data_IF_499602015941
#
_entry.id   IF_499602015941
#
_cell.length_a   1.000
_cell.length_b   1.000
_cell.length_c   1.000
_cell.angle_alpha   90.00
_cell.angle_beta   90.00
_cell.angle_gamma   90.00
#
_symmetry.space_group_name_H-M   'P 1'
#
loop_
_entity.id
_entity.type
_entity.pdbx_description
1 polymer ?
#
# COMPACT_ATOMS: atom_id res chain seq x y z
N UNK A 1 5.92 6.81 -14.26
CA UNK A 1 5.50 5.16 -13.76
C UNK A 1 4.48 4.55 -13.83
N UNK A 2 3.76 3.52 -14.30
CA UNK A 2 2.42 2.71 -13.80
C UNK A 2 2.93 1.96 -13.37
N UNK A 3 1.57 1.64 -12.29
CA UNK A 3 1.30 0.61 -11.62
C UNK A 3 0.09 0.50 -11.45
N UNK A 4 -0.22 -0.57 -11.18
CA UNK A 4 -1.71 -1.52 -10.97
C UNK A 4 -1.89 -1.70 -9.59
N UNK A 5 -3.17 -1.33 -8.60
CA UNK A 5 -3.63 -1.76 -7.84
C UNK A 5 -4.44 -2.82 -7.97
N UNK A 6 -4.03 -4.24 -7.22
CA UNK A 6 -4.63 -5.35 -7.78
C UNK A 6 -6.05 -5.92 -6.72
N UNK A 7 -5.44 -5.15 -5.36
CA UNK A 7 -6.55 -5.81 -4.54
C UNK A 7 -5.99 -4.53 -3.02
N UNK A 8 -7.83 -4.45 -2.33
CA UNK A 8 -6.93 -3.71 -1.27
C UNK A 8 -8.12 -4.16 0.32
N UNK A 9 -7.40 -3.91 0.92
CA UNK A 9 -7.82 -4.56 2.95
C UNK A 9 -8.08 -3.18 3.15
N UNK A 10 -9.37 -3.20 3.77
CA UNK A 10 -9.74 -2.51 4.83
C UNK A 10 -10.13 -2.78 6.22
N UNK A 11 -8.98 -2.67 6.93
CA UNK A 11 -8.85 -2.70 8.20
C UNK A 11 -9.53 -2.07 9.01
N UNK A 12 -11.09 -2.21 10.11
CA UNK A 12 -11.60 -0.86 10.42
C UNK A 12 -10.86 -1.49 12.03
N UNK A 13 -10.16 -1.99 12.61
CA UNK A 13 -9.33 -2.30 13.68
C UNK A 13 -10.48 -2.92 14.86
N UNK A 14 -10.21 -3.43 16.26
CA UNK A 14 -10.80 -3.50 16.98
C UNK A 14 -10.87 -2.21 17.67
N UNK A 15 -9.42 -1.63 18.23
CA UNK A 15 -9.07 -0.24 19.13
C UNK A 15 -8.90 0.77 18.13
N UNK A 16 -8.99 1.06 17.28
CA UNK A 16 -8.62 2.35 16.68
C UNK A 16 -8.02 2.59 15.57
N UNK A 17 -7.08 1.56 15.58
CA UNK A 17 -5.79 1.72 14.57
C UNK A 17 -6.50 0.98 13.55
N UNK A 18 -7.19 2.00 12.46
CA UNK A 18 -7.95 1.81 11.53
C UNK A 18 -6.74 1.58 10.09
N UNK A 19 -6.84 0.56 8.99
CA UNK A 19 -5.44 0.75 8.32
C UNK A 19 -5.97 0.49 6.85
N UNK A 20 -5.71 0.68 5.48
CA UNK A 20 -5.79 0.19 4.09
C UNK A 20 -4.40 -0.29 3.35
N UNK A 21 -4.37 -1.78 3.68
CA UNK A 21 -3.76 -2.09 3.02
C UNK A 21 -4.00 -1.98 1.24
N UNK A 22 -3.21 -1.88 0.38
CA UNK A 22 -2.91 -1.80 -1.20
C UNK A 22 -1.88 -2.64 -1.53
N UNK A 23 -2.50 -3.78 -2.22
CA UNK A 23 -1.78 -4.91 -2.79
C UNK A 23 -1.34 -4.35 -4.30
N UNK A 24 -0.35 -4.04 -4.88
CA UNK A 24 -0.19 -3.59 -6.48
C UNK A 24 1.25 -4.14 -7.24
N UNK A 25 1.19 -4.17 -8.45
CA UNK A 25 2.08 -4.65 -8.85
C UNK A 25 3.11 -3.57 -10.08
N UNK A 26 3.95 -3.33 -9.79
CA UNK A 26 5.57 -2.02 -10.81
C UNK A 26 6.64 -2.52 -11.55
N UNK A 27 6.78 -2.44 -12.63
CA UNK A 27 8.04 -3.32 -13.05
C UNK A 27 7.75 -4.96 -13.23
N UNK A 28 6.99 -5.31 -12.80
CA UNK A 28 6.58 -6.87 -12.69
C UNK A 28 7.20 -7.53 -11.52
N UNK A 29 7.34 -6.49 -10.67
CA UNK A 29 7.36 -6.73 -8.92
C UNK A 29 5.89 -6.46 -8.54
N UNK A 30 5.83 -7.45 -7.36
CA UNK A 30 4.78 -7.23 -6.44
C UNK A 30 4.85 -6.58 -4.83
N UNK A 31 3.75 -5.65 -4.90
CA UNK A 31 4.32 -4.49 -3.51
C UNK A 31 3.11 -4.65 -2.68
N UNK A 32 3.20 -4.81 -1.71
CA UNK A 32 2.07 -3.77 -0.54
C UNK A 32 2.22 -2.86 0.17
N UNK A 33 1.26 -2.00 0.13
CA UNK A 33 1.90 -0.75 0.54
C UNK A 33 0.26 -0.46 2.07
N UNK A 34 0.89 0.11 3.07
CA UNK A 34 -0.20 0.26 3.96
C UNK A 34 -0.10 1.56 4.38
N UNK A 35 -1.35 1.81 4.87
CA UNK A 35 -2.13 3.45 4.91
C UNK A 35 -2.70 2.97 6.29
N UNK A 36 -2.33 3.98 7.22
CA UNK A 36 -3.12 4.26 8.29
C UNK A 36 -4.60 5.14 7.74
N UNK A 37 -5.51 4.84 8.45
CA UNK A 37 -6.70 5.04 7.73
C UNK A 37 -7.22 6.60 8.05
N UNK A 38 -7.13 6.82 8.84
CA UNK A 38 -7.06 8.09 9.57
C UNK A 38 -6.44 9.51 9.10
N UNK A 39 -4.76 9.18 8.62
CA UNK A 39 -4.16 10.15 8.05
C UNK A 39 -3.71 9.89 6.63
N UNK A 40 -3.61 8.76 6.30
CA UNK A 40 -2.82 8.27 5.42
C UNK A 40 -1.29 8.00 5.16
N UNK A 41 -0.52 7.97 6.15
CA UNK A 41 0.41 7.84 6.93
C UNK A 41 0.98 6.26 6.01
N UNK A 42 1.78 6.52 6.29
CA UNK A 42 2.85 5.23 5.47
C UNK A 42 2.98 3.99 6.84
N UNK A 43 2.55 3.01 6.69
CA UNK A 43 2.76 2.10 8.38
C UNK A 43 4.10 1.47 7.85
N UNK A 44 3.70 0.89 6.68
CA UNK A 44 4.79 -0.27 5.98
C UNK A 44 4.60 -0.55 4.57
N UNK A 45 5.86 -1.01 3.98
CA UNK A 45 5.76 -1.43 2.84
C UNK A 45 6.25 -2.41 1.99
N UNK A 46 6.01 -3.35 1.38
CA UNK A 46 6.83 -4.30 1.41
C UNK A 46 6.96 -4.75 -0.29
N UNK A 47 7.99 -5.56 -1.06
CA UNK A 47 8.19 -6.41 -1.85
C UNK A 47 7.98 -7.94 -1.81
N UNK A 48 6.96 -8.50 -2.58
CA UNK A 48 7.15 -9.86 -2.89
C UNK A 48 8.37 -10.55 -3.46
N UNK A 49 9.53 -11.06 -3.15
CA UNK A 49 10.11 -11.92 -4.30
C UNK A 49 10.43 -12.93 -3.36
N UNK A 50 10.91 -14.07 -3.99
CA UNK A 50 11.27 -15.36 -3.71
C UNK A 50 10.71 -16.27 -2.91
N UNK A 51 9.51 -16.01 -2.87
CA UNK A 51 8.09 -16.53 -1.93
C UNK A 51 8.14 -15.35 -1.06
N UNK A 52 9.24 -14.21 -0.19
CA UNK A 52 9.11 -13.73 0.95
C UNK A 52 9.03 -12.49 0.74
N UNK A 53 8.40 -11.77 1.74
CA UNK A 53 8.47 -10.34 1.73
C UNK A 53 9.56 -9.79 2.34
N UNK A 54 9.87 -8.37 1.97
CA UNK A 54 10.70 -7.64 2.19
C UNK A 54 10.79 -6.08 2.11
N UNK A 55 11.11 -5.43 3.22
CA UNK A 55 11.09 -4.02 3.38
C UNK A 55 11.01 -3.83 2.06
N UNK A 56 9.98 -2.98 1.17
CA UNK A 56 10.56 -1.85 -0.08
C UNK A 56 10.94 -0.86 0.33
N UNK A 57 11.89 -0.07 -0.23
CA UNK A 57 11.82 1.38 -0.76
C UNK A 57 10.93 2.10 -2.10
N UNK A 58 10.00 2.44 -1.79
CA UNK A 58 9.20 3.37 -2.28
C UNK A 58 9.83 4.84 -2.63
N UNK A 59 9.60 5.22 -4.11
CA UNK A 59 9.45 6.72 -4.34
C UNK A 59 8.54 7.55 -3.83
N UNK A 60 8.87 8.82 -3.19
CA UNK A 60 7.61 9.76 -2.21
C UNK A 60 6.69 9.46 -3.44
N UNK A 61 6.94 10.45 -5.29
CA UNK A 61 5.85 10.46 -5.81
C UNK A 61 5.49 9.05 -6.50
N UNK A 62 5.59 7.70 -6.16
CA UNK A 62 4.89 6.72 -6.42
C UNK A 62 3.85 6.82 -4.76
N UNK A 63 4.34 6.65 -3.39
CA UNK A 63 3.61 6.79 -2.54
C UNK A 63 2.33 7.68 -2.63
N UNK A 64 2.77 9.18 -2.62
CA UNK A 64 1.88 9.91 -3.28
C UNK A 64 0.50 9.62 -4.04
N UNK A 65 0.54 8.89 -5.14
CA UNK A 65 0.24 8.30 -6.20
C UNK A 65 -1.13 7.65 -6.25
N UNK A 66 -0.33 6.18 -5.21
CA UNK A 66 -1.16 4.85 -4.45
C UNK A 66 -1.88 6.27 -3.19
N UNK A 67 -1.39 6.72 -2.33
CA UNK A 67 -2.29 7.72 -1.38
C UNK A 67 -3.36 8.38 -2.15
N UNK A 68 -3.45 9.28 -2.91
CA UNK A 68 -4.61 9.63 -3.70
C UNK A 68 -5.77 8.64 -4.42
N UNK A 69 -4.77 7.79 -5.16
CA UNK A 69 -6.01 6.49 -5.60
C UNK A 69 -6.24 5.88 -4.09
N UNK A 70 -5.83 5.47 -3.08
CA UNK A 70 -6.40 4.75 -2.46
C UNK A 70 -7.67 5.49 -1.84
N UNK A 71 -7.36 6.91 -1.22
CA UNK A 71 -8.63 7.62 -0.82
C UNK A 71 -9.42 7.94 -1.91
N UNK A 72 -9.29 7.67 -2.76
CA UNK A 72 -11.09 7.51 -3.75
C UNK A 72 -11.75 6.41 -3.81
N UNK A 73 -11.48 5.33 -2.93
CA UNK A 73 -11.71 4.05 -3.44
C UNK A 73 -11.79 3.52 -2.00
N UNK A 74 -11.89 4.26 -1.09
CA UNK A 74 -12.81 3.86 0.21
C UNK A 74 -13.62 4.97 1.29
#
# INVERSE_FOLDING_TARGET
>A
MTYEIKNMIVDNGFNGEESVTAAFSQNNKDYSITFNKSDFEVINTWVFENETSLPANLSDNLIESLREDVKKRI
#
